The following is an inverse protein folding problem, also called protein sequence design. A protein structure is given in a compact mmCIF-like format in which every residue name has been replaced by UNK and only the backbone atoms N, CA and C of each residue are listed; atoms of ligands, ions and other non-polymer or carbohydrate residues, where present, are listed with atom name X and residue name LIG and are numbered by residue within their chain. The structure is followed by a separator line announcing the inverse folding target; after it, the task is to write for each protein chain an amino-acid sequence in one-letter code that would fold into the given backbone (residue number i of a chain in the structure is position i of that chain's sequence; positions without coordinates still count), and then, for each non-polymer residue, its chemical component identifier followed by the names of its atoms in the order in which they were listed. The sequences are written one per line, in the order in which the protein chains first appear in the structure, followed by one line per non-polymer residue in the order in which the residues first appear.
data_IF_391258534162
#
_entry.id   IF_391258534162
#
_cell.length_a   1.000
_cell.length_b   1.000
_cell.length_c   1.000
_cell.angle_alpha   90.00
_cell.angle_beta   90.00
_cell.angle_gamma   90.00
#
_symmetry.space_group_name_H-M   'P 1'
#
loop_
_entity.id
_entity.type
_entity.pdbx_description
1 polymer ?
#
# COMPACT_ATOMS: atom_id res chain seq x y z
N UNK A 1 -28.97 56.93 -49.65
CA UNK A 1 -28.92 56.14 -48.58
C UNK A 1 -28.50 54.82 -49.18
N UNK A 2 -26.92 54.88 -48.53
CA UNK A 2 -25.83 53.75 -48.71
C UNK A 2 -25.89 52.38 -48.01
N UNK A 3 -26.66 51.75 -48.15
CA UNK A 3 -26.20 50.07 -47.13
C UNK A 3 -24.79 49.89 -47.55
N UNK A 4 -23.58 49.38 -46.35
CA UNK A 4 -22.62 48.71 -46.55
C UNK A 4 -22.60 47.61 -46.36
N UNK A 5 -21.70 46.93 -47.38
CA UNK A 5 -22.17 45.50 -47.07
C UNK A 5 -20.86 44.92 -46.19
N UNK A 6 -21.31 43.79 -45.57
CA UNK A 6 -21.08 43.16 -44.19
C UNK A 6 -19.49 42.47 -44.17
N UNK A 7 -18.68 42.38 -43.25
CA UNK A 7 -17.29 41.68 -43.47
C UNK A 7 -18.00 39.86 -43.57
N UNK A 8 -16.86 39.86 -44.52
CA UNK A 8 -16.68 37.75 -44.85
C UNK A 8 -16.42 37.67 -43.39
N UNK A 9 -16.92 36.51 -43.16
CA UNK A 9 -15.97 35.64 -41.80
C UNK A 9 -14.99 34.74 -42.37
N UNK A 10 -13.79 35.14 -41.76
CA UNK A 10 -12.47 34.65 -41.88
C UNK A 10 -12.65 33.11 -40.93
N UNK A 11 -12.94 31.88 -41.63
CA UNK A 11 -12.59 30.64 -40.70
C UNK A 11 -11.22 30.49 -40.72
N UNK A 12 -10.51 30.80 -39.23
CA UNK A 12 -9.55 30.74 -39.19
C UNK A 12 -9.78 29.18 -38.62
N UNK A 13 -9.26 28.05 -39.96
CA UNK A 13 -8.41 26.68 -39.05
C UNK A 13 -7.95 27.20 -38.13
N UNK A 14 -7.93 26.63 -36.95
CA UNK A 14 -7.28 26.60 -35.76
C UNK A 14 -6.45 25.16 -36.08
N UNK A 15 -5.43 24.90 -36.89
CA UNK A 15 -5.07 23.06 -37.01
C UNK A 15 -4.15 23.09 -35.84
N UNK A 16 -4.63 22.72 -34.63
CA UNK A 16 -3.41 21.78 -33.98
C UNK A 16 -2.38 20.68 -34.69
N UNK A 17 -1.64 21.66 -35.09
CA UNK A 17 -0.48 20.78 -35.26
C UNK A 17 0.15 20.16 -33.85
N UNK A 18 -0.12 18.58 -33.62
CA UNK A 18 0.73 18.04 -32.65
C UNK A 18 2.08 17.58 -33.83
N UNK A 19 3.12 18.15 -33.12
CA UNK A 19 4.30 17.75 -33.43
C UNK A 19 4.38 16.44 -32.89
N UNK A 20 4.29 15.30 -33.49
CA UNK A 20 4.88 13.88 -33.33
C UNK A 20 6.13 13.47 -33.35
N UNK A 21 6.89 14.34 -33.13
CA UNK A 21 8.33 14.07 -33.21
C UNK A 21 9.18 14.31 -32.19
N UNK A 22 8.39 15.06 -31.08
CA UNK A 22 8.40 15.26 -29.66
C UNK A 22 8.68 14.70 -28.40
N UNK A 23 7.93 13.42 -28.30
CA UNK A 23 7.32 12.67 -27.52
C UNK A 23 8.48 11.20 -27.77
N UNK A 24 9.53 11.24 -27.56
CA UNK A 24 10.65 9.77 -27.80
C UNK A 24 10.55 9.25 -26.22
N UNK A 25 9.06 8.58 -25.94
CA UNK A 25 9.02 7.68 -25.27
C UNK A 25 9.80 6.80 -24.44
N UNK A 26 10.33 6.11 -25.65
CA UNK A 26 11.85 5.36 -25.05
C UNK A 26 12.96 6.42 -24.10
N UNK A 27 12.84 7.65 -24.44
CA UNK A 27 13.65 8.87 -23.57
C UNK A 27 13.33 8.66 -22.25
N UNK A 28 12.34 8.69 -22.15
CA UNK A 28 11.70 8.82 -20.37
C UNK A 28 11.81 7.41 -19.48
N UNK A 29 11.64 6.01 -20.60
CA UNK A 29 12.42 4.55 -20.03
C UNK A 29 13.44 4.41 -19.72
N UNK A 30 14.45 5.41 -19.85
CA UNK A 30 15.82 5.44 -19.25
C UNK A 30 15.43 6.07 -17.93
N UNK A 31 14.87 5.04 -17.05
CA UNK A 31 15.07 5.30 -15.61
C UNK A 31 16.40 5.56 -15.05
N UNK A 32 17.54 6.80 -15.33
CA UNK A 32 18.64 6.42 -15.28
C UNK A 32 18.57 6.10 -13.19
N UNK A 33 18.49 4.93 -13.21
CA UNK A 33 18.48 4.63 -11.35
C UNK A 33 20.01 4.50 -10.69
N UNK A 34 20.46 5.68 -10.89
CA UNK A 34 21.55 6.19 -10.02
C UNK A 34 20.99 6.71 -8.58
N UNK A 35 20.92 5.41 -8.00
CA UNK A 35 21.00 5.68 -6.61
C UNK A 35 22.45 6.58 -6.36
N UNK A 36 22.57 7.20 -6.03
CA UNK A 36 23.43 7.96 -5.65
C UNK A 36 24.26 7.72 -4.31
N UNK A 37 25.42 7.24 -3.73
CA UNK A 37 25.81 6.79 -2.47
C UNK A 37 24.67 7.87 -1.61
N UNK A 38 24.34 7.30 -0.48
CA UNK A 38 22.97 7.76 -0.11
C UNK A 38 23.25 8.83 1.16
N UNK A 39 22.71 9.98 0.73
CA UNK A 39 22.12 10.74 2.06
C UNK A 39 21.14 9.85 2.89
N UNK A 40 20.82 10.77 3.96
CA UNK A 40 20.21 9.50 5.13
C UNK A 40 18.55 9.00 4.36
N UNK A 41 18.26 9.46 3.62
CA UNK A 41 16.65 10.46 2.81
C UNK A 41 16.50 9.34 1.58
N UNK A 42 17.98 9.37 1.17
CA UNK A 42 18.01 7.78 -0.15
C UNK A 42 17.64 6.43 0.99
N UNK A 43 18.11 5.88 1.25
CA UNK A 43 18.02 5.25 2.32
C UNK A 43 16.98 4.89 2.81
N UNK A 44 16.35 5.70 3.33
CA UNK A 44 14.97 5.61 4.28
C UNK A 44 13.51 5.50 2.98
N UNK A 45 14.23 5.75 1.91
CA UNK A 45 13.12 5.32 0.58
C UNK A 45 13.15 4.19 0.12
N UNK A 46 14.31 3.37 0.18
CA UNK A 46 14.62 2.44 -0.59
C UNK A 46 13.75 1.30 0.83
N UNK A 47 14.14 1.64 2.11
CA UNK A 47 13.88 0.50 2.78
C UNK A 47 12.37 0.72 2.84
N UNK A 48 11.33 1.62 2.96
CA UNK A 48 10.25 2.25 3.05
C UNK A 48 9.82 1.25 1.39
N UNK A 49 10.15 1.48 0.76
CA UNK A 49 9.76 0.45 -0.52
C UNK A 49 9.94 -0.57 -0.62
N UNK A 50 11.07 -1.24 -0.53
CA UNK A 50 10.98 -2.43 0.35
C UNK A 50 10.18 -3.68 1.15
N UNK A 51 9.60 -2.36 2.44
CA UNK A 51 9.05 -2.86 3.50
C UNK A 51 7.64 -2.63 2.80
N UNK A 52 7.14 -1.73 2.27
CA UNK A 52 5.96 -1.79 1.42
C UNK A 52 5.48 -3.08 0.60
N UNK A 53 6.53 -3.98 0.08
CA UNK A 53 6.20 -4.81 -0.90
C UNK A 53 6.40 -5.91 0.02
N UNK A 54 7.01 -6.28 1.59
CA UNK A 54 7.16 -7.31 2.09
C UNK A 54 5.70 -6.60 3.15
N UNK A 55 4.48 -5.86 3.37
CA UNK A 55 3.84 -5.69 3.85
C UNK A 55 2.52 -5.90 2.62
N UNK A 56 2.50 -5.81 1.32
CA UNK A 56 1.82 -6.40 0.06
C UNK A 56 2.18 -7.85 0.23
N UNK A 57 3.19 -8.33 0.24
CA UNK A 57 2.95 -9.77 0.11
C UNK A 57 2.38 -10.85 1.20
N UNK A 58 2.59 -10.27 2.36
CA UNK A 58 1.89 -10.33 3.48
C UNK A 58 0.62 -10.50 3.63
N UNK A 59 0.45 -9.58 3.43
CA UNK A 59 -1.14 -8.94 3.52
C UNK A 59 -2.02 -9.84 2.32
N UNK A 60 -1.77 -10.21 0.84
CA UNK A 60 -1.94 -10.31 -0.03
C UNK A 60 -1.96 -12.09 -0.15
N UNK A 61 -1.37 -12.54 0.96
CA UNK A 61 -0.79 -13.78 0.66
C UNK A 61 -1.89 -14.85 0.86
N UNK A 62 -2.84 -13.85 1.52
CA UNK A 62 -4.02 -15.12 2.09
C UNK A 62 -5.19 -14.52 1.89
N UNK A 63 -5.67 -13.55 1.46
CA UNK A 63 -6.72 -12.83 0.23
C UNK A 63 -7.47 -13.99 -0.70
N UNK A 64 -6.59 -14.38 -1.07
CA UNK A 64 -7.09 -15.31 -2.13
C UNK A 64 -7.63 -16.60 -1.37
N UNK A 65 -7.51 -16.89 -0.46
CA UNK A 65 -8.10 -18.60 0.09
C UNK A 65 -8.67 -18.13 1.08
N UNK A 66 -9.19 -16.72 1.46
CA UNK A 66 -10.26 -16.59 2.44
C UNK A 66 -11.02 -17.52 2.53
N UNK A 67 -11.73 -17.74 1.28
CA UNK A 67 -12.94 -18.60 1.27
C UNK A 67 -12.78 -20.25 1.56
N UNK A 68 -11.79 -20.69 1.12
CA UNK A 68 -11.19 -21.82 1.56
C UNK A 68 -10.88 -22.17 2.94
N UNK A 69 -10.41 -21.22 3.68
CA UNK A 69 -10.24 -21.21 5.12
C UNK A 69 -11.55 -20.73 5.88
N UNK A 70 -12.71 -20.26 5.24
CA UNK A 70 -14.11 -20.43 5.83
C UNK A 70 -14.53 -21.42 5.82
N UNK A 71 -14.10 -22.65 4.65
CA UNK A 71 -14.72 -23.97 3.99
C UNK A 71 -13.69 -24.92 5.35
N UNK A 72 -12.84 -24.85 5.53
CA UNK A 72 -11.73 -25.71 6.24
C UNK A 72 -12.32 -25.11 7.96
N UNK A 73 -13.00 -24.02 8.32
CA UNK A 73 -13.25 -24.03 9.44
C UNK A 73 -14.80 -24.25 9.80
N UNK A 74 -15.47 -25.06 8.73
CA UNK A 74 -16.64 -25.65 9.07
C UNK A 74 -18.02 -24.81 8.35
N UNK A 75 -17.43 -23.98 7.66
CA UNK A 75 -19.00 -22.87 7.25
C UNK A 75 -19.78 -23.77 5.87
N UNK A 76 -20.98 -24.05 6.17
CA UNK A 76 -21.46 -24.66 5.23
C UNK A 76 -21.28 -24.26 3.77
N UNK A 77 -21.59 -24.66 2.84
CA UNK A 77 -21.23 -24.27 1.22
C UNK A 77 -22.14 -23.47 1.17
N UNK A 78 -23.90 -23.27 1.24
CA UNK A 78 -24.77 -22.49 1.20
C UNK A 78 -24.26 -21.01 1.79
N UNK A 79 -23.56 -20.80 2.91
CA UNK A 79 -22.96 -19.60 3.64
C UNK A 79 -22.13 -18.78 3.24
N UNK A 80 -20.92 -19.63 2.80
CA UNK A 80 -19.66 -19.13 2.15
C UNK A 80 -19.49 -17.89 1.63
N UNK A 81 -20.04 -17.71 0.57
CA UNK A 81 -20.49 -16.52 -0.28
C UNK A 81 -21.10 -15.32 1.06
N UNK A 82 -21.79 -15.40 1.43
CA UNK A 82 -22.59 -14.46 2.44
C UNK A 82 -20.96 -14.60 3.93
N UNK A 83 -20.51 -15.32 3.92
CA UNK A 83 -19.58 -14.85 5.51
C UNK A 83 -18.49 -14.61 4.64
N UNK A 84 -17.41 -15.32 3.79
CA UNK A 84 -16.53 -14.44 2.60
C UNK A 84 -16.88 -12.87 2.20
N UNK A 85 -18.21 -12.36 1.60
CA UNK A 85 -18.75 -10.90 1.79
C UNK A 85 -18.73 -10.09 3.18
N UNK A 86 -19.07 -10.94 4.14
CA UNK A 86 -18.69 -9.90 5.76
C UNK A 86 -17.66 -9.80 5.97
N UNK A 87 -16.93 -11.10 5.66
CA UNK A 87 -15.17 -10.99 6.51
C UNK A 87 -14.73 -10.19 5.49
N UNK A 88 -14.99 -9.92 4.13
CA UNK A 88 -13.82 -8.75 3.46
C UNK A 88 -14.73 -7.34 3.79
N UNK A 89 -15.97 -7.65 3.69
CA UNK A 89 -16.48 -6.16 4.31
C UNK A 89 -16.27 -5.51 5.70
N UNK A 90 -15.89 -6.01 5.98
CA UNK A 90 -15.76 -5.47 7.77
C UNK A 90 -14.57 -5.08 7.76
N UNK A 91 -13.43 -5.60 7.61
CA UNK A 91 -12.04 -5.12 7.50
C UNK A 91 -11.82 -3.70 6.34
N UNK A 92 -12.52 -3.84 5.58
CA UNK A 92 -12.42 -2.59 5.08
C UNK A 92 -13.30 -1.64 5.04
N UNK A 93 -14.38 -1.36 5.85
CA UNK A 93 -15.33 -0.68 6.61
C UNK A 93 -14.68 -0.14 7.83
N UNK A 94 -14.30 -1.06 8.28
CA UNK A 94 -12.78 -0.30 9.32
C UNK A 94 -12.18 0.37 8.94
N UNK A 95 -11.13 -0.23 8.28
CA UNK A 95 -10.16 0.72 7.61
C UNK A 95 -10.31 1.88 6.99
N UNK A 96 -11.49 2.23 6.02
CA UNK A 96 -12.03 3.22 5.66
C UNK A 96 -12.66 4.29 7.31
N UNK A 97 -12.90 3.40 7.89
CA UNK A 97 -13.49 4.47 9.05
C UNK A 97 -11.99 5.35 9.91
N UNK A 98 -10.86 4.11 10.37
CA UNK A 98 -9.84 4.21 10.13
C UNK A 98 -8.80 5.02 9.80
N UNK A 99 -8.71 4.72 8.69
CA UNK A 99 -7.81 5.88 7.19
C UNK A 99 -7.57 7.36 8.15
N UNK A 100 -8.97 8.19 8.50
CA UNK A 100 -8.48 9.58 8.88
C UNK A 100 -7.93 9.77 10.06
N UNK A 101 -7.83 8.67 11.41
CA UNK A 101 -7.57 8.52 12.19
C UNK A 101 -6.24 8.21 12.17
N UNK A 102 -5.54 7.67 11.66
CA UNK A 102 -4.03 6.96 11.20
C UNK A 102 -3.63 7.78 11.06
N UNK A 103 -4.56 8.76 9.44
CA UNK A 103 -3.40 10.19 8.96
C UNK A 103 -3.04 10.98 10.46
N UNK A 104 -3.88 11.59 10.70
CA UNK A 104 -3.78 12.75 11.94
C UNK A 104 -2.54 12.00 12.95
N UNK A 105 -3.18 11.05 13.32
CA UNK A 105 -2.02 9.82 14.64
C UNK A 105 -0.34 10.36 13.85
N UNK A 106 -0.12 10.03 12.63
CA UNK A 106 0.90 10.25 11.71
C UNK A 106 1.54 11.16 12.09
N UNK A 107 0.60 12.44 11.58
CA UNK A 107 1.19 14.21 12.03
C UNK A 107 1.43 14.60 13.03
N UNK A 108 0.36 13.49 14.50
CA UNK A 108 0.84 14.02 15.93
C UNK A 108 1.76 13.70 15.86
N UNK A 109 1.98 12.40 16.15
CA UNK A 109 3.19 11.33 16.91
C UNK A 109 3.74 11.12 16.02
N UNK A 110 4.54 11.20 14.65
CA UNK A 110 5.63 11.14 14.31
C UNK A 110 4.71 9.67 13.31
N UNK A 111 5.44 10.27 11.71
CA UNK A 111 5.30 9.28 10.87
C UNK A 111 5.80 7.88 11.11
N UNK A 112 7.40 7.73 11.59
CA UNK A 112 7.99 6.84 11.85
C UNK A 112 7.40 5.66 12.56
N UNK A 113 7.26 6.31 13.97
CA UNK A 113 6.19 5.56 14.99
C UNK A 113 4.74 4.79 14.98
N UNK A 114 4.33 5.41 13.98
CA UNK A 114 2.78 5.47 13.40
C UNK A 114 3.40 3.79 12.66
N UNK A 115 4.08 4.02 11.98
CA UNK A 115 4.81 2.87 10.50
C UNK A 115 4.52 1.69 11.78
N UNK A 116 5.80 2.13 12.84
CA UNK A 116 6.13 1.05 13.24
C UNK A 116 4.64 0.16 14.67
N UNK A 117 3.88 0.92 14.74
CA UNK A 117 2.92 0.71 15.36
C UNK A 117 1.66 -0.07 14.51
N UNK A 118 1.48 0.15 13.33
CA UNK A 118 0.67 -0.35 12.46
C UNK A 118 1.37 -1.73 12.19
N UNK A 119 2.68 -1.73 11.73
CA UNK A 119 3.13 -3.35 11.18
C UNK A 119 3.12 -4.25 12.57
N UNK A 120 3.34 -3.85 13.48
CA UNK A 120 3.00 -4.57 14.84
C UNK A 120 2.18 -5.08 14.79
N UNK A 121 0.60 -4.48 15.00
CA UNK A 121 -0.73 -4.38 14.55
C UNK A 121 -1.28 -5.51 13.59
N UNK A 122 -0.59 -5.12 12.29
CA UNK A 122 -0.76 -6.08 11.20
C UNK A 122 -0.35 -7.45 11.76
N UNK A 123 0.69 -7.46 11.84
CA UNK A 123 1.26 -8.49 12.47
C UNK A 123 0.33 -9.43 13.62
N UNK A 124 -0.42 -8.85 14.37
CA UNK A 124 -0.76 -9.34 15.33
C UNK A 124 -2.30 -9.71 14.60
N UNK A 125 -2.96 -9.03 14.31
CA UNK A 125 -4.21 -9.32 13.32
C UNK A 125 -4.13 -10.64 12.30
N UNK A 126 -3.09 -10.90 11.81
CA UNK A 126 -2.66 -11.96 10.94
C UNK A 126 -2.50 -13.89 12.02
N UNK A 127 -1.34 -12.74 13.32
CA UNK A 127 -1.55 -14.16 14.51
C UNK A 127 -2.85 -14.56 14.78
N UNK A 128 -3.84 -13.81 14.95
CA UNK A 128 -5.20 -13.69 15.03
C UNK A 128 -6.17 -14.74 14.21
N UNK A 129 -5.99 -14.12 13.08
CA UNK A 129 -6.46 -15.07 11.75
C UNK A 129 -6.04 -16.67 11.51
N UNK A 130 -4.61 -17.13 11.66
CA UNK A 130 -4.37 -18.54 12.13
C UNK A 130 -4.56 -19.21 13.66
N UNK A 131 -5.04 -18.13 14.27
CA UNK A 131 -5.67 -18.93 15.78
C UNK A 131 -7.13 -19.20 15.85
N UNK A 132 -7.76 -18.64 14.76
CA UNK A 132 -9.17 -18.70 14.53
C UNK A 132 -9.68 -20.09 14.53
N UNK A 133 -10.90 -20.41 15.30
CA UNK A 133 -11.19 -21.74 15.13
C UNK A 133 -12.77 -21.66 14.60
N UNK A 134 -13.25 -20.79 14.21
CA UNK A 134 -14.61 -20.16 13.88
C UNK A 134 -14.80 -19.11 12.86
N UNK A 135 -15.69 -18.89 12.40
CA UNK A 135 -15.58 -17.55 11.65
C UNK A 135 -16.13 -16.05 11.84
N UNK A 136 -16.40 -16.72 13.20
CA UNK A 136 -16.86 -15.10 13.99
C UNK A 136 -15.45 -14.96 14.47
N UNK A 137 -14.54 -15.32 15.35
CA UNK A 137 -12.99 -15.46 15.23
C UNK A 137 -12.19 -14.50 13.93
N UNK A 138 -12.46 -15.33 12.67
CA UNK A 138 -11.80 -14.74 12.09
C UNK A 138 -12.29 -13.35 11.54
N UNK A 139 -13.52 -13.26 11.28
CA UNK A 139 -14.17 -12.03 11.25
C UNK A 139 -13.75 -10.97 12.26
N UNK A 140 -13.44 -11.48 13.50
CA UNK A 140 -13.25 -10.78 14.76
C UNK A 140 -11.51 -10.29 14.35
N UNK A 141 -10.79 -11.12 13.53
CA UNK A 141 -9.54 -10.90 13.23
C UNK A 141 -9.72 -9.72 12.30
N UNK A 142 -9.76 -10.00 11.43
CA UNK A 142 -10.49 -8.95 10.23
C UNK A 142 -11.31 -7.93 10.40
N UNK A 143 -11.35 -7.87 11.62
CA UNK A 143 -12.19 -6.34 12.04
C UNK A 143 -10.43 -5.75 12.38
N UNK A 144 -9.97 -5.97 13.54
CA UNK A 144 -8.80 -5.83 14.04
C UNK A 144 -7.70 -5.05 12.93
N UNK A 145 -7.70 -6.35 11.78
CA UNK A 145 -6.77 -5.83 10.55
C UNK A 145 -7.22 -4.35 10.08
N UNK A 146 -8.60 -4.21 9.74
CA UNK A 146 -8.83 -3.09 8.78
C UNK A 146 -8.70 -1.84 10.09
N UNK A 147 -8.90 -2.47 11.38
CA UNK A 147 -7.87 -1.20 12.59
C UNK A 147 -6.72 -0.77 12.37
N UNK A 148 -6.48 -2.06 11.84
CA UNK A 148 -4.30 -1.43 12.24
C UNK A 148 -4.32 -1.53 10.84
N UNK A 149 -4.97 -1.09 9.86
CA UNK A 149 -4.57 -0.81 8.43
C UNK A 149 -4.09 0.95 8.40
N UNK A 150 -3.04 1.16 8.91
CA UNK A 150 -2.37 2.45 8.96
C UNK A 150 -0.39 2.08 8.45
N UNK A 151 0.03 1.39 7.82
CA UNK A 151 1.18 1.26 7.36
C UNK A 151 1.54 2.24 6.45
N UNK A 152 1.08 1.68 5.23
CA UNK A 152 0.79 2.52 3.82
C UNK A 152 0.96 3.96 3.67
N UNK A 153 -0.08 4.39 4.75
CA UNK A 153 -0.32 5.85 4.54
C UNK A 153 0.86 6.12 5.28
N UNK A 154 1.22 5.97 6.31
CA UNK A 154 2.54 6.14 7.07
C UNK A 154 4.00 6.35 6.20
N UNK A 155 4.13 5.01 5.51
CA UNK A 155 5.12 4.43 4.64
C UNK A 155 5.16 5.80 3.51
N UNK A 156 4.12 6.47 2.76
CA UNK A 156 3.89 7.06 1.47
C UNK A 156 4.40 8.25 2.21
N UNK A 157 3.82 8.49 3.32
CA UNK A 157 4.13 9.75 4.24
C UNK A 157 5.40 10.80 4.31
N UNK A 158 6.18 9.11 4.51
CA UNK A 158 7.56 9.39 4.91
C UNK A 158 8.42 9.64 3.68
N UNK A 159 8.35 8.86 3.08
CA UNK A 159 8.56 8.79 1.10
C UNK A 159 7.85 10.24 0.44
N UNK A 160 7.25 10.72 1.01
CA UNK A 160 7.10 11.92 0.17
C UNK A 160 7.99 13.14 0.89
N UNK A 161 7.67 13.12 2.06
CA UNK A 161 8.73 14.30 3.28
C UNK A 161 10.30 13.89 2.93
N UNK A 162 10.78 12.52 2.06
CA UNK A 162 12.13 12.33 2.48
C UNK A 162 12.82 11.93 0.69
N UNK A 163 11.54 12.21 -0.45
CA UNK A 163 11.96 12.37 -1.52
C UNK A 163 12.23 14.02 -2.39
N UNK A 164 13.29 13.77 -3.45
CA UNK A 164 13.10 15.13 -4.28
C UNK A 164 12.21 15.63 -4.59
N UNK A 165 11.84 17.19 -4.70
CA UNK A 165 10.91 18.00 -5.48
C UNK A 165 10.48 17.21 -6.60
N UNK A 166 11.49 17.41 -7.94
CA UNK A 166 11.67 16.78 -8.59
C UNK A 166 11.52 15.56 -9.35
N UNK A 167 11.84 14.59 -8.62
CA UNK A 167 11.42 13.23 -8.47
C UNK A 167 10.10 12.65 -7.09
N UNK A 168 9.70 13.36 -6.98
CA UNK A 168 8.66 13.10 -6.15
C UNK A 168 7.79 11.88 -6.57
N UNK A 169 7.18 12.17 -7.82
CA UNK A 169 5.85 11.25 -8.71
C UNK A 169 6.66 10.01 -8.73
N UNK A 170 8.08 9.75 -9.43
CA UNK A 170 8.85 8.66 -9.64
C UNK A 170 8.93 7.98 -8.35
N UNK A 171 9.12 8.19 -7.37
CA UNK A 171 9.18 8.02 -6.37
C UNK A 171 8.01 7.11 -5.67
N UNK A 172 7.20 7.94 -5.75
CA UNK A 172 5.67 7.72 -5.15
C UNK A 172 5.15 6.46 -5.78
N UNK A 173 5.37 6.33 -7.26
CA UNK A 173 5.17 5.53 -8.47
C UNK A 173 5.90 4.27 -8.00
N UNK A 174 7.24 4.30 -7.92
CA UNK A 174 7.62 2.72 -7.12
C UNK A 174 7.28 2.60 -6.22
N UNK A 175 6.88 3.27 -5.37
CA UNK A 175 6.45 2.31 -4.15
C UNK A 175 5.32 2.06 -4.55
N UNK A 176 3.73 2.90 -5.06
CA UNK A 176 3.27 1.89 -5.57
C UNK A 176 3.03 1.14 -6.49
N UNK A 177 4.33 0.85 -7.46
CA UNK A 177 4.72 -0.69 -8.11
C UNK A 177 4.93 -1.46 -6.72
N UNK A 178 5.81 -1.42 -6.06
CA UNK A 178 6.31 -2.10 -5.15
C UNK A 178 4.60 -2.83 -4.47
N UNK A 179 3.99 -1.93 -4.32
CA UNK A 179 2.47 -2.74 -3.71
C UNK A 179 1.68 -3.76 -4.71
N UNK A 180 1.50 -3.05 -5.95
CA UNK A 180 1.17 -4.17 -6.80
C UNK A 180 1.84 -5.24 -7.04
N UNK A 181 2.92 -5.27 -6.82
CA UNK A 181 4.26 -6.33 -7.28
C UNK A 181 4.35 -7.38 -6.33
N UNK A 182 4.04 -6.69 -5.23
CA UNK A 182 3.84 -7.68 -4.05
C UNK A 182 2.64 -8.25 -3.49
N UNK A 183 1.58 -7.60 -4.31
CA UNK A 183 0.34 -7.96 -4.26
C UNK A 183 -0.11 -8.90 -5.17
N UNK A 184 0.63 -9.34 -6.58
CA UNK A 184 0.66 -10.14 -7.23
C UNK A 184 1.86 -11.41 -6.77
N UNK A 185 2.73 -11.32 -6.20
CA UNK A 185 3.54 -12.50 -5.75
C UNK A 185 2.79 -13.43 -4.11
N UNK A 186 2.21 -12.27 -2.96
CA UNK A 186 1.63 -12.93 -2.58
C UNK A 186 0.30 -13.77 -2.67
N UNK A 187 -0.12 -13.76 -3.47
CA UNK A 187 -1.47 -15.47 -3.75
C UNK A 187 -0.36 -16.47 -3.98
N UNK A 188 0.80 -15.79 -4.72
CA UNK A 188 1.59 -17.33 -5.36
C UNK A 188 2.68 -17.78 -4.45
N UNK A 189 3.29 -16.72 -4.04
CA UNK A 189 4.01 -17.23 -2.05
C UNK A 189 2.88 -18.16 -1.27
N UNK A 190 1.31 -17.62 -1.30
CA UNK A 190 0.79 -18.06 0.02
C UNK A 190 -0.03 -19.38 -0.71
N UNK A 191 -0.39 -19.43 -1.85
CA UNK A 191 -0.71 -20.59 -2.53
C UNK A 191 0.06 -22.06 -2.38
N UNK A 192 1.40 -21.80 -2.67
CA UNK A 192 2.57 -22.75 -2.13
C UNK A 192 2.74 -22.91 -0.85
N UNK A 193 2.77 -21.86 0.00
CA UNK A 193 2.53 -22.44 1.26
C UNK A 193 1.43 -23.16 1.64
N UNK A 194 0.23 -22.33 1.50
CA UNK A 194 -1.11 -23.55 1.68
C UNK A 194 -1.07 -24.50 1.81
N UNK A 195 -0.42 -24.86 0.30
CA UNK A 195 -0.07 -26.26 0.21
C UNK A 195 0.60 -27.30 0.48
N UNK A 196 1.84 -27.10 1.12
CA UNK A 196 3.14 -27.46 1.73
C UNK A 196 2.89 -27.22 3.12
N UNK A 197 2.46 -26.49 3.92
CA UNK A 197 2.22 -26.44 5.49
C UNK A 197 0.80 -26.14 5.96
N UNK A 198 -0.02 -25.69 5.45
CA UNK A 198 -1.50 -25.45 5.47
C UNK A 198 -1.62 -24.33 5.74
N UNK A 199 -2.87 -23.92 5.30
CA UNK A 199 -3.57 -22.58 5.67
C UNK A 199 -3.59 -21.79 6.98
N UNK A 200 -3.77 -22.48 7.61
CA UNK A 200 -3.11 -21.51 9.57
C UNK A 200 -1.68 -21.54 9.40
N UNK A 201 -0.88 -21.93 8.96
CA UNK A 201 0.61 -21.80 9.24
C UNK A 201 1.03 -20.59 8.19
N UNK A 202 0.34 -20.69 6.91
CA UNK A 202 0.19 -19.57 5.73
C UNK A 202 0.06 -17.98 6.63
N UNK A 203 -0.95 -17.97 7.79
CA UNK A 203 -1.06 -16.98 8.94
C UNK A 203 -0.29 -16.40 9.06
N UNK A 204 0.53 -17.51 10.24
CA UNK A 204 1.90 -17.47 11.09
C UNK A 204 2.90 -16.69 10.39
N UNK A 205 3.35 -17.33 9.53
CA UNK A 205 4.49 -16.79 8.24
C UNK A 205 4.10 -15.18 7.72
N UNK A 206 2.61 -15.03 7.72
CA UNK A 206 2.31 -13.43 7.25
C UNK A 206 2.72 -12.44 8.57
N UNK A 207 1.81 -13.22 9.71
CA UNK A 207 2.86 -12.23 10.74
C UNK A 207 3.98 -12.09 11.31
N UNK A 208 4.99 -13.03 10.69
CA UNK A 208 6.06 -12.91 10.88
C UNK A 208 6.73 -11.90 10.05
N UNK A 209 6.48 -12.14 8.78
CA UNK A 209 6.46 -11.08 8.22
C UNK A 209 6.40 -9.64 8.01
N UNK A 210 5.46 -9.29 8.41
CA UNK A 210 5.21 -7.98 9.11
C UNK A 210 5.51 -7.44 10.16
N UNK A 211 6.16 -8.29 11.05
CA UNK A 211 6.87 -8.23 11.99
C UNK A 211 7.90 -7.67 11.85
N UNK A 212 9.23 -8.47 10.94
CA UNK A 212 10.09 -8.24 10.06
C UNK A 212 9.99 -7.04 9.82
N UNK A 213 9.22 -6.36 8.95
CA UNK A 213 8.83 -4.97 8.84
C UNK A 213 8.99 -3.96 9.79
N UNK A 214 7.87 -4.24 10.56
CA UNK A 214 8.21 -3.06 11.77
C UNK A 214 9.60 -3.54 12.63
N UNK A 215 10.93 -4.26 12.32
CA UNK A 215 12.00 -4.14 12.59
C UNK A 215 12.89 -3.51 11.91
N UNK A 216 12.42 -3.57 10.30
CA UNK A 216 13.27 -2.95 9.74
C UNK A 216 13.18 -1.23 9.49
N UNK A 217 11.79 -1.05 9.89
CA UNK A 217 11.54 0.49 10.32
C UNK A 217 12.07 0.80 11.58
N UNK A 218 12.60 0.12 12.53
CA UNK A 218 13.09 0.64 13.69
C UNK A 218 14.33 0.96 13.68
N UNK A 219 14.99 0.06 13.02
CA UNK A 219 16.41 -0.07 13.09
C UNK A 219 16.99 0.51 11.87
N UNK A 220 16.48 0.71 10.30
CA UNK A 220 17.03 1.06 9.24
C UNK A 220 16.53 2.24 9.10
N UNK A 221 14.95 2.92 9.76
CA UNK A 221 14.80 4.26 9.31
C UNK A 221 15.16 5.46 10.24
N UNK A 222 15.75 6.31 9.28
CA UNK A 222 16.14 7.68 10.72
C UNK A 222 15.56 8.91 10.38
N UNK A 223 14.81 9.05 11.82
CA UNK A 223 14.15 10.42 11.60
C UNK A 223 15.22 11.30 11.34
N UNK A 224 14.64 12.58 10.58
CA UNK A 224 15.06 13.65 10.60
C UNK A 224 14.95 14.41 11.61
N UNK A 225 15.07 15.26 12.65
CA UNK A 225 15.29 15.88 13.73
C UNK A 225 14.52 16.81 13.10
N UNK A 226 13.33 17.39 13.00
CA UNK A 226 12.29 18.30 13.08
C UNK A 226 13.22 19.18 13.73
N UNK A 227 13.91 20.33 13.83
CA UNK A 227 14.42 21.44 14.57
C UNK A 227 13.28 22.17 14.50
N UNK A 228 12.31 22.05 15.64
CA UNK A 228 11.43 23.38 15.65
C UNK A 228 11.81 24.24 15.75
N UNK A 229 11.38 25.62 15.17
CA UNK A 229 11.89 27.23 15.45
C UNK A 229 11.61 27.21 16.83
N UNK A 230 12.37 28.04 17.70
CA UNK A 230 11.97 28.30 18.69
C UNK A 230 10.98 29.45 18.75
N UNK A 231 10.08 29.20 19.48
CA UNK A 231 9.27 30.12 19.85
C UNK A 231 9.65 31.63 20.64
#
# INVERSE_FOLDING_TARGET
MNCAPLPTLRTTHFALRIDKDRVNVWKLAHIDFHVEGGTVNQRNIVVLIASMFLVAIGYTMVIPFLPLYLLHLGVPDSEISLWTGIVFSICFLIAGVMGPIWGKMADTSGKKKMAIRAAILLGFSYLFCGLSTNEYELMGARAFQGFANGFVAAAMAIISDSAHPEKMGATLGMAQTALVVGGIAGPLVGGVLAHLIGMENTFYISAVFLWLVALLVIFLIHDKKTTQPEK
#
